data_IF_728760578567
#
_entry.id   IF_728760578567
#
_cell.length_a   1.000
_cell.length_b   1.000
_cell.length_c   1.000
_cell.angle_alpha   90.00
_cell.angle_beta   90.00
_cell.angle_gamma   90.00
#
_symmetry.space_group_name_H-M   'P 1'
#
loop_
_entity.id
_entity.type
_entity.pdbx_description
1 polymer ?
#
# COMPACT_ATOMS: atom_id res chain seq x y z
N UNK A 1 16.87 -9.78 -6.46
CA UNK A 1 15.60 -10.19 -7.43
C UNK A 1 16.30 -11.04 -9.06
N UNK A 2 16.41 -11.48 -9.23
CA UNK A 2 16.77 -12.89 -9.94
C UNK A 2 16.23 -12.73 -10.74
N UNK A 3 16.26 -12.77 -12.17
CA UNK A 3 15.52 -13.13 -13.29
C UNK A 3 14.31 -13.97 -13.13
N UNK A 4 14.34 -14.85 -12.61
CA UNK A 4 13.60 -16.53 -12.23
C UNK A 4 12.30 -15.59 -10.81
N UNK A 5 12.95 -14.59 -9.95
CA UNK A 5 11.89 -13.94 -9.00
C UNK A 5 10.88 -12.76 -10.07
N UNK A 6 11.13 -12.61 -11.31
CA UNK A 6 10.63 -11.29 -12.09
C UNK A 6 9.53 -11.91 -12.91
N UNK A 7 9.87 -13.24 -13.12
CA UNK A 7 9.02 -13.98 -14.30
C UNK A 7 7.92 -14.45 -13.24
N UNK A 8 8.12 -14.68 -12.51
CA UNK A 8 6.88 -15.56 -10.73
C UNK A 8 6.04 -14.29 -10.42
N UNK A 9 6.72 -13.37 -10.48
CA UNK A 9 5.60 -12.00 -9.77
C UNK A 9 4.77 -11.37 -10.74
N UNK A 10 5.44 -11.45 -12.29
CA UNK A 10 4.36 -11.31 -13.29
C UNK A 10 3.06 -12.09 -13.35
N UNK A 11 3.95 -13.53 -13.54
CA UNK A 11 2.46 -14.52 -13.50
C UNK A 11 1.28 -14.42 -12.31
N UNK A 12 1.98 -14.24 -11.29
CA UNK A 12 0.85 -13.92 -9.90
C UNK A 12 -0.12 -12.29 -9.57
N UNK A 13 0.96 -11.40 -10.57
CA UNK A 13 0.10 -10.36 -10.63
C UNK A 13 -0.82 -10.48 -11.82
N UNK A 14 -0.90 -11.30 -13.16
CA UNK A 14 -1.63 -11.54 -13.64
C UNK A 14 -3.08 -12.46 -13.51
N UNK A 15 -2.82 -13.30 -12.67
CA UNK A 15 -3.53 -14.49 -12.19
C UNK A 15 -4.43 -13.58 -10.74
N UNK A 16 -3.56 -12.67 -9.85
CA UNK A 16 -4.06 -12.28 -9.06
C UNK A 16 -5.78 -11.71 -9.61
N UNK A 17 -6.58 -12.00 -8.10
CA UNK A 17 -8.37 -11.55 -8.22
C UNK A 17 -8.37 -9.71 -7.99
N UNK A 18 -9.14 -9.44 -8.30
CA UNK A 18 -9.37 -7.80 -9.13
C UNK A 18 -8.60 -7.09 -7.63
N UNK A 19 -9.70 -7.37 -6.62
CA UNK A 19 -9.30 -6.77 -5.67
C UNK A 19 -7.54 -6.39 -5.28
N UNK A 20 -7.21 -7.55 -5.46
CA UNK A 20 -5.22 -7.77 -4.98
C UNK A 20 -5.26 -6.54 -6.01
N UNK A 21 -5.09 -6.87 -7.72
CA UNK A 21 -4.90 -5.54 -8.30
C UNK A 21 -5.00 -4.00 -7.71
N UNK A 22 -6.13 -3.97 -7.57
CA UNK A 22 -6.69 -3.03 -7.50
C UNK A 22 -6.17 -1.64 -5.73
N UNK A 23 -5.33 -2.90 -5.20
CA UNK A 23 -4.64 -2.57 -3.82
C UNK A 23 -4.13 -1.07 -3.96
N UNK A 24 -4.37 -0.50 -2.86
CA UNK A 24 -3.93 0.88 -2.98
C UNK A 24 -2.20 1.32 -3.06
N UNK A 25 -1.12 1.63 -4.01
CA UNK A 25 -0.04 1.97 -3.77
C UNK A 25 1.19 2.79 -2.76
N UNK A 26 -0.13 3.54 -2.13
CA UNK A 26 0.04 4.68 -1.68
C UNK A 26 -0.97 5.27 -1.05
N UNK A 27 -1.11 6.06 0.06
CA UNK A 27 -2.23 6.67 0.48
C UNK A 27 -2.53 7.51 0.19
N UNK A 28 -2.74 8.35 -1.01
CA UNK A 28 -3.50 9.04 -1.74
C UNK A 28 -3.72 8.45 -2.51
N UNK A 29 -4.01 6.71 -3.06
CA UNK A 29 -4.71 6.44 -3.52
C UNK A 29 -5.94 5.86 -3.25
N UNK A 30 -5.89 5.74 -1.31
CA UNK A 30 -7.26 5.23 -0.90
C UNK A 30 -8.15 5.77 -0.87
N UNK A 31 -9.40 5.64 -1.55
CA UNK A 31 -10.44 6.43 -1.24
C UNK A 31 -11.15 6.36 -0.13
N UNK A 32 -11.25 7.59 0.57
CA UNK A 32 -11.95 7.86 1.70
C UNK A 32 -11.40 7.91 2.83
N UNK A 33 -11.48 8.06 3.69
CA UNK A 33 -10.94 8.15 4.98
C UNK A 33 -9.75 9.08 5.23
N UNK A 34 -10.29 10.10 4.76
CA UNK A 34 -9.44 11.12 4.76
C UNK A 34 -9.13 11.93 6.42
N UNK A 35 -10.07 11.93 7.50
CA UNK A 35 -9.89 12.38 8.52
C UNK A 35 -9.33 11.44 9.17
N UNK A 36 -8.88 10.64 8.94
CA UNK A 36 -7.75 9.37 9.58
C UNK A 36 -5.91 9.32 8.64
N UNK A 37 -6.11 9.33 7.63
CA UNK A 37 -5.07 9.11 6.15
C UNK A 37 -5.04 10.45 5.73
N UNK A 38 -5.48 11.13 5.99
CA UNK A 38 -5.45 13.10 5.07
C UNK A 38 -4.15 13.23 5.42
N UNK A 39 -3.85 14.40 4.97
CA UNK A 39 -2.27 15.61 5.35
C UNK A 39 -2.63 16.16 6.27
N UNK A 40 -1.44 15.76 7.33
CA UNK A 40 -1.61 17.15 8.46
C UNK A 40 -2.38 15.63 9.59
N UNK A 41 -3.26 14.73 9.02
CA UNK A 41 -3.58 13.85 10.28
C UNK A 41 -2.35 13.00 11.27
N UNK A 42 -3.02 12.69 12.34
CA UNK A 42 -1.32 11.80 13.53
C UNK A 42 -0.91 10.75 12.97
N UNK A 43 -2.14 9.63 12.51
CA UNK A 43 -1.49 8.59 11.39
C UNK A 43 -0.98 9.01 10.42
N UNK A 44 -1.08 9.92 9.46
CA UNK A 44 -0.23 10.30 8.47
C UNK A 44 0.96 10.44 8.32
N UNK A 45 1.24 11.62 9.48
CA UNK A 45 2.59 11.50 9.78
C UNK A 45 3.37 10.96 11.04
N UNK A 46 2.80 9.97 11.74
CA UNK A 46 3.46 9.15 12.06
C UNK A 46 4.13 7.84 10.86
N UNK A 47 3.08 7.52 10.31
CA UNK A 47 3.67 6.58 9.04
C UNK A 47 4.55 7.02 7.80
N UNK A 48 4.60 8.28 7.60
CA UNK A 48 5.33 9.35 7.20
C UNK A 48 7.13 9.49 7.86
N UNK A 49 6.83 9.39 9.28
CA UNK A 49 8.04 9.30 9.82
C UNK A 49 8.43 8.28 10.33
N UNK A 50 8.00 6.67 9.93
CA UNK A 50 8.20 5.45 9.91
C UNK A 50 8.31 5.35 11.70
N UNK A 51 7.12 6.01 12.78
CA UNK A 51 6.72 6.13 14.01
C UNK A 51 5.70 5.34 14.28
N UNK A 52 5.37 4.17 13.94
CA UNK A 52 3.89 3.70 14.41
C UNK A 52 4.15 2.76 15.69
N UNK A 53 2.38 3.53 17.00
CA UNK A 53 3.01 3.17 18.52
C UNK A 53 2.23 1.83 18.07
N UNK A 54 2.25 1.21 18.25
CA UNK A 54 2.02 -0.02 18.80
C UNK A 54 1.27 0.06 20.85
N UNK A 55 0.43 -0.70 21.09
CA UNK A 55 -0.11 -1.15 22.25
C UNK A 55 0.50 -2.52 22.44
#
# INVERSE_FOLDING_TARGET
MDLFDHSLDEQLRSQAPLAARMRPQTLDDVVGQQHIIGKGTLLRRAIEADRLFSS
#
